data_IF_098290224238
#
_entry.id   IF_098290224238
#
_cell.length_a   1.000
_cell.length_b   1.000
_cell.length_c   1.000
_cell.angle_alpha   90.00
_cell.angle_beta   90.00
_cell.angle_gamma   90.00
#
_symmetry.space_group_name_H-M   'P 1'
#
loop_
_entity.id
_entity.type
_entity.pdbx_description
1 polymer ?
#
# COMPACT_ATOMS: atom_id res chain seq x y z
N UNK A 1 20.34 17.99 30.15
CA UNK A 1 20.85 18.61 28.44
C UNK A 1 21.59 18.65 28.15
N UNK A 2 22.34 17.39 26.88
CA UNK A 2 22.99 16.99 26.70
C UNK A 2 23.52 17.86 25.51
N UNK A 3 24.75 19.03 25.47
CA UNK A 3 24.99 19.47 24.33
C UNK A 3 25.44 18.61 23.08
N UNK A 4 24.40 19.17 22.13
CA UNK A 4 24.90 18.48 20.78
C UNK A 4 25.71 18.90 20.23
N UNK A 5 27.23 18.28 19.67
CA UNK A 5 28.71 19.14 19.30
C UNK A 5 28.08 19.52 18.11
N UNK A 6 28.70 20.58 17.81
CA UNK A 6 28.58 21.36 16.40
C UNK A 6 29.32 20.68 15.49
N UNK A 7 30.15 19.69 15.59
CA UNK A 7 30.85 19.37 14.64
C UNK A 7 29.14 18.12 13.78
N UNK A 8 28.44 17.62 14.62
CA UNK A 8 27.41 16.45 14.95
C UNK A 8 26.51 17.34 14.11
N UNK A 9 26.34 18.53 14.16
CA UNK A 9 24.96 19.35 13.07
C UNK A 9 25.75 19.78 11.66
N UNK A 10 27.47 20.00 11.79
CA UNK A 10 27.94 20.16 10.68
C UNK A 10 28.15 18.74 9.64
N UNK A 11 28.17 17.74 10.20
CA UNK A 11 28.26 16.73 9.54
C UNK A 11 27.09 16.30 8.90
N UNK A 12 25.44 16.80 9.61
CA UNK A 12 24.35 16.43 8.87
C UNK A 12 24.21 17.32 7.55
N UNK A 13 24.73 18.44 7.94
CA UNK A 13 24.74 19.78 6.82
C UNK A 13 26.05 19.45 5.45
N UNK A 14 26.81 18.75 6.36
CA UNK A 14 27.44 18.43 4.75
C UNK A 14 26.94 17.30 4.11
N UNK A 15 26.58 16.08 4.88
CA UNK A 15 26.16 15.14 4.45
C UNK A 15 24.77 15.36 3.32
N UNK A 16 24.21 16.50 3.75
CA UNK A 16 23.00 17.12 2.68
C UNK A 16 23.26 17.84 1.54
N UNK A 17 24.55 18.16 1.31
CA UNK A 17 25.23 19.09 0.26
C UNK A 17 25.62 18.37 -0.44
N UNK A 18 25.79 16.48 -0.72
CA UNK A 18 26.36 16.01 -1.60
C UNK A 18 25.57 16.26 -2.85
N UNK A 19 26.06 16.37 -4.14
CA UNK A 19 25.37 16.22 -4.73
C UNK A 19 24.86 14.73 -5.54
N UNK A 20 23.33 14.94 -5.13
CA UNK A 20 22.90 13.57 -5.44
C UNK A 20 23.03 13.59 -6.65
N UNK A 21 23.35 12.83 -7.59
CA UNK A 21 23.23 12.52 -9.38
C UNK A 21 22.11 12.19 -9.74
N UNK A 22 20.84 12.85 -9.79
CA UNK A 22 19.71 12.99 -10.16
C UNK A 22 19.82 12.30 -11.84
N UNK A 23 20.00 10.97 -12.35
CA UNK A 23 19.72 10.83 -13.65
C UNK A 23 18.38 10.98 -13.48
N UNK A 24 17.77 11.64 -14.31
CA UNK A 24 16.12 11.32 -14.67
C UNK A 24 15.97 10.37 -15.64
N UNK A 25 15.86 8.99 -15.52
CA UNK A 25 15.74 8.24 -16.68
C UNK A 25 14.49 8.48 -17.38
N UNK A 26 14.25 8.88 -18.44
CA UNK A 26 13.16 9.17 -19.21
C UNK A 26 12.35 7.34 -20.22
N UNK A 27 12.01 7.09 -19.10
CA UNK A 27 11.80 5.12 -19.49
C UNK A 27 10.17 5.62 -20.36
N UNK A 28 10.18 5.49 -21.21
CA UNK A 28 8.67 5.31 -22.05
C UNK A 28 8.17 4.10 -21.66
N UNK A 29 6.65 3.63 -21.17
CA UNK A 29 6.22 3.02 -20.46
C UNK A 29 6.38 1.30 -21.48
N UNK A 30 7.28 0.83 -22.06
CA UNK A 30 7.15 -0.20 -22.52
C UNK A 30 7.50 -1.29 -22.07
N UNK A 31 6.23 -2.30 -22.18
CA UNK A 31 7.06 -3.80 -22.79
C UNK A 31 6.98 -4.56 -21.77
N UNK A 32 5.92 -4.63 -20.62
CA UNK A 32 6.41 -5.61 -19.39
C UNK A 32 7.24 -5.67 -18.63
N UNK A 33 8.11 -4.60 -18.58
CA UNK A 33 9.56 -4.44 -17.47
C UNK A 33 9.85 -3.28 -16.38
N UNK A 34 8.40 -2.25 -16.05
CA UNK A 34 8.89 -1.23 -15.63
C UNK A 34 9.27 -1.95 -13.87
N UNK A 35 8.98 -2.88 -13.67
CA UNK A 35 8.88 -3.48 -12.37
C UNK A 35 10.34 -4.69 -12.30
N UNK A 36 11.47 -5.36 -13.46
CA UNK A 36 11.96 -5.97 -14.07
C UNK A 36 13.00 -6.00 -12.47
N UNK A 37 13.15 -7.14 -11.84
CA UNK A 37 14.14 -7.39 -11.17
C UNK A 37 13.79 -7.00 -9.55
N UNK A 38 12.86 -6.38 -9.39
CA UNK A 38 12.22 -5.95 -8.25
C UNK A 38 11.34 -7.08 -7.27
N UNK A 39 11.72 -6.56 -6.05
CA UNK A 39 10.61 -8.04 -4.80
C UNK A 39 9.57 -6.73 -4.22
N UNK A 40 8.66 -7.75 -4.24
CA UNK A 40 7.57 -6.80 -4.19
C UNK A 40 7.10 -7.37 -2.87
N UNK A 41 6.07 -7.03 -1.48
CA UNK A 41 5.40 -7.48 -0.61
C UNK A 41 3.99 -6.97 -1.10
N UNK A 42 2.97 -7.94 -1.21
CA UNK A 42 1.53 -7.53 -0.72
C UNK A 42 0.73 -8.33 0.14
N UNK A 43 0.12 -7.20 1.10
CA UNK A 43 -0.60 -7.65 1.79
C UNK A 43 -2.28 -7.87 0.87
N UNK A 44 -2.52 -8.73 1.95
CA UNK A 44 -3.80 -9.09 1.03
C UNK A 44 -4.04 -9.20 -0.19
N UNK A 45 -2.80 -10.15 -1.02
CA UNK A 45 -2.28 -9.74 -2.54
C UNK A 45 -3.07 -11.09 -2.57
N UNK A 46 -4.26 -11.93 -2.22
CA UNK A 46 -4.93 -13.34 -2.38
C UNK A 46 -6.02 -13.13 -3.52
N UNK A 47 -6.64 -11.71 -3.03
CA UNK A 47 -8.33 -11.77 -3.46
C UNK A 47 -8.08 -9.75 -4.07
N UNK A 48 -9.09 -9.54 -4.35
CA UNK A 48 -9.43 -7.83 -4.65
C UNK A 48 -8.27 -7.17 -5.10
N UNK A 49 -8.15 -6.59 -4.20
CA UNK A 49 -7.40 -4.92 -4.99
C UNK A 49 -5.70 -5.25 -5.02
N UNK A 50 -5.73 -5.98 -3.52
CA UNK A 50 -4.25 -6.96 -3.18
C UNK A 50 -4.14 -8.10 -4.84
N UNK A 51 -4.51 -8.52 -5.45
CA UNK A 51 -4.71 -9.72 -6.27
C UNK A 51 -4.30 -9.15 -7.53
N UNK A 52 -4.93 -8.16 -7.85
CA UNK A 52 -4.99 -7.22 -9.09
C UNK A 52 -3.40 -6.98 -9.20
N UNK A 53 -3.27 -6.05 -7.95
CA UNK A 53 -2.20 -5.36 -7.83
C UNK A 53 -0.40 -6.72 -8.41
N UNK A 54 -0.66 -7.84 -7.74
CA UNK A 54 0.41 -8.76 -7.58
C UNK A 54 0.04 -9.56 -9.15
N UNK A 55 -1.13 -9.46 -9.37
CA UNK A 55 -1.14 -9.82 -11.27
C UNK A 55 -0.41 -9.07 -12.10
N UNK A 56 -0.44 -7.43 -11.81
CA UNK A 56 0.04 -6.17 -12.50
C UNK A 56 1.59 -6.05 -12.16
N UNK A 57 2.22 -6.46 -10.90
CA UNK A 57 3.18 -6.36 -10.68
C UNK A 57 4.23 -7.61 -10.95
N UNK A 58 3.60 -8.70 -11.35
CA UNK A 58 4.37 -9.71 -11.82
C UNK A 58 4.56 -9.61 -13.36
N UNK A 59 3.48 -8.88 -13.48
CA UNK A 59 2.93 -8.76 -15.60
C UNK A 59 3.89 -7.90 -15.77
N UNK A 60 4.98 -6.75 -14.96
CA UNK A 60 5.70 -5.86 -15.25
C UNK A 60 7.49 -6.31 -14.33
N UNK A 61 7.21 -7.76 -14.15
CA UNK A 61 8.51 -8.49 -14.12
C UNK A 61 9.19 -8.40 -12.87
N UNK A 62 8.01 -8.18 -12.03
CA UNK A 62 8.59 -7.91 -10.22
C UNK A 62 8.30 -9.36 -10.10
N UNK A 63 9.17 -9.65 -8.62
CA UNK A 63 8.65 -11.10 -7.25
C UNK A 63 7.73 -10.45 -7.06
N UNK A 64 6.52 -11.18 -6.30
CA UNK A 64 5.84 -10.99 -5.15
C UNK A 64 5.41 -11.72 -4.61
N UNK A 65 6.10 -11.53 -3.40
CA UNK A 65 5.65 -12.10 -2.33
C UNK A 65 4.21 -12.06 -1.22
N UNK A 66 2.97 -12.73 -2.00
CA UNK A 66 1.89 -12.22 -1.57
C UNK A 66 1.53 -13.30 -0.38
N UNK A 67 0.90 -12.11 0.88
CA UNK A 67 0.85 -12.30 2.40
C UNK A 67 -0.48 -11.92 2.52
N UNK A 68 -1.27 -13.21 3.10
CA UNK A 68 -2.55 -13.55 3.97
C UNK A 68 -3.07 -14.69 4.50
N UNK A 69 -3.70 -14.28 5.45
CA UNK A 69 -4.25 -14.86 6.51
C UNK A 69 -4.15 -16.49 6.33
N UNK A 70 -5.53 -17.07 5.10
CA UNK A 70 -5.62 -18.31 4.79
C UNK A 70 -4.85 -18.63 3.22
N UNK A 71 -4.25 -20.13 3.56
CA UNK A 71 -3.38 -20.72 2.72
C UNK A 71 -4.09 -20.95 1.51
N UNK A 72 -5.18 -21.33 1.82
CA UNK A 72 -6.07 -21.77 0.58
C UNK A 72 -6.18 -20.43 -0.83
N UNK A 73 -6.92 -19.32 -0.01
CA UNK A 73 -6.86 -18.33 -0.41
C UNK A 73 -5.52 -18.39 -1.75
N UNK A 74 -4.23 -18.25 -1.11
CA UNK A 74 -3.30 -17.91 -1.86
C UNK A 74 -2.95 -18.97 -2.55
N UNK A 75 -2.91 -20.45 -2.56
CA UNK A 75 -2.84 -21.76 -3.47
C UNK A 75 -3.87 -20.86 -5.23
N UNK A 76 -5.02 -20.55 -4.22
CA UNK A 76 -6.03 -20.64 -5.79
C UNK A 76 -5.43 -18.74 -6.60
N UNK A 77 -5.15 -17.96 -5.79
CA UNK A 77 -4.43 -17.17 -6.40
C UNK A 77 -2.96 -17.60 -7.07
N UNK A 78 -2.78 -18.11 -6.69
CA UNK A 78 -0.68 -18.96 -7.42
C UNK A 78 -1.56 -19.69 -9.09
N UNK A 79 -2.61 -20.57 -8.92
CA UNK A 79 -3.23 -21.15 -9.69
C UNK A 79 -3.59 -20.15 -10.79
N UNK A 80 -4.32 -19.24 -10.01
CA UNK A 80 -5.11 -17.73 -11.11
C UNK A 80 -3.73 -17.36 -12.10
N UNK A 81 -2.65 -16.71 -11.62
CA UNK A 81 -1.54 -16.49 -12.09
C UNK A 81 -1.01 -16.72 -12.58
N UNK A 82 -0.63 -18.31 -12.35
CA UNK A 82 -0.11 -19.24 -13.19
C UNK A 82 1.92 -18.96 -13.48
N UNK A 83 2.08 -18.28 -12.43
CA UNK A 83 3.37 -17.49 -12.50
C UNK A 83 4.11 -18.28 -11.34
N UNK A 84 5.86 -18.24 -11.69
CA UNK A 84 6.91 -18.56 -10.44
C UNK A 84 7.17 -17.46 -10.01
N UNK A 85 6.90 -16.25 -9.91
CA UNK A 85 7.35 -14.84 -9.68
C UNK A 85 6.06 -14.77 -8.34
N UNK A 86 4.85 -15.33 -7.97
CA UNK A 86 4.14 -15.36 -7.30
C UNK A 86 4.72 -16.21 -6.58
N UNK A 87 4.90 -15.87 -5.28
CA UNK A 87 5.33 -16.22 -3.70
C UNK A 87 4.29 -16.26 -2.94
N UNK A 88 3.43 -17.36 -2.23
CA UNK A 88 2.36 -17.50 -1.53
C UNK A 88 2.98 -17.36 0.39
N UNK A 89 2.71 -16.27 1.12
CA UNK A 89 3.22 -16.22 2.59
C UNK A 89 2.18 -16.15 3.08
N UNK A 90 1.20 -17.19 3.56
CA UNK A 90 0.43 -17.54 4.68
C UNK A 90 1.05 -17.38 5.95
N UNK A 91 0.44 -15.58 6.64
CA UNK A 91 0.54 -15.07 7.76
C UNK A 91 -0.94 -14.41 8.14
N UNK A 92 -1.18 -14.57 9.29
CA UNK A 92 -2.42 -13.51 10.21
C UNK A 92 -0.99 -12.13 10.39
N UNK A 93 -1.65 -11.49 9.68
CA UNK A 93 -0.59 -10.20 10.13
C UNK A 93 -1.12 -9.54 11.69
N UNK A 94 -2.34 -10.03 11.89
CA UNK A 94 -2.38 -9.34 13.30
C UNK A 94 -1.74 -9.92 14.16
N UNK A 95 -0.60 -10.83 14.80
CA UNK A 95 0.60 -11.51 14.89
C UNK A 95 1.44 -10.59 14.97
N UNK A 96 1.50 -10.00 16.41
CA UNK A 96 2.49 -8.99 16.15
C UNK A 96 3.28 -9.46 17.20
N UNK A 97 3.42 -10.53 17.54
CA UNK A 97 4.59 -11.21 18.30
C UNK A 97 5.46 -12.04 17.48
N UNK A 98 4.81 -12.56 16.39
CA UNK A 98 5.28 -13.40 15.32
C UNK A 98 6.29 -12.65 14.44
N UNK A 99 5.84 -10.89 14.41
CA UNK A 99 6.79 -10.65 13.35
C UNK A 99 7.97 -10.64 13.07
N UNK A 100 9.00 -11.23 13.88
CA UNK A 100 10.34 -11.35 13.84
C UNK A 100 10.62 -12.94 12.97
N UNK A 101 9.54 -13.75 13.53
CA UNK A 101 9.55 -14.79 12.08
C UNK A 101 8.87 -14.48 10.70
N UNK A 102 8.24 -13.23 11.00
CA UNK A 102 7.61 -12.68 9.72
C UNK A 102 8.83 -12.47 8.18
N UNK A 103 9.72 -11.86 9.20
CA UNK A 103 10.97 -11.10 8.96
C UNK A 103 11.40 -11.94 8.33
N UNK A 104 12.26 -13.26 9.18
CA UNK A 104 13.17 -14.29 8.52
C UNK A 104 12.46 -14.67 7.70
N UNK A 105 11.03 -15.28 6.97
CA UNK A 105 10.36 -15.49 6.44
C UNK A 105 9.98 -14.83 5.09
N UNK A 106 9.89 -13.04 5.29
CA UNK A 106 10.33 -12.66 4.27
C UNK A 106 11.98 -12.12 3.76
N UNK A 107 12.66 -12.38 4.17
CA UNK A 107 14.57 -12.34 3.93
C UNK A 107 14.49 -13.43 3.08
N UNK A 108 14.09 -14.23 3.16
CA UNK A 108 14.31 -15.90 2.91
C UNK A 108 13.78 -16.41 1.44
N UNK A 109 12.53 -15.37 1.14
CA UNK A 109 12.03 -15.59 0.24
C UNK A 109 11.93 -14.13 -0.77
N UNK A 110 12.88 -13.20 -0.36
CA UNK A 110 13.01 -12.52 -1.02
C UNK A 110 14.69 -11.93 -1.65
N UNK A 111 15.13 -13.24 -1.63
CA UNK A 111 16.45 -12.85 -1.41
C UNK A 111 17.20 -11.96 -0.85
N UNK A 112 16.77 -11.57 0.19
CA UNK A 112 17.34 -10.24 1.23
C UNK A 112 16.88 -9.01 0.55
N UNK A 113 16.37 -8.84 -0.83
CA UNK A 113 16.13 -8.08 -0.77
C UNK A 113 14.44 -7.07 -1.03
N UNK A 114 13.99 -5.97 -0.92
CA UNK A 114 12.62 -5.55 -0.93
C UNK A 114 13.07 -4.14 -1.29
N UNK A 115 11.87 -4.05 -2.76
CA UNK A 115 11.80 -2.92 -3.24
C UNK A 115 10.66 -2.31 -3.07
N UNK A 116 9.75 -2.90 -2.81
CA UNK A 116 8.17 -2.44 -2.90
C UNK A 116 7.27 -3.62 -1.85
N UNK A 117 6.90 -2.11 -0.48
CA UNK A 117 5.65 -2.38 -0.09
C UNK A 117 4.22 -2.50 -0.52
N UNK A 118 3.49 -3.28 -0.65
CA UNK A 118 2.02 -2.43 -0.69
C UNK A 118 1.41 -2.90 0.59
N UNK A 119 0.89 -2.08 1.50
CA UNK A 119 -0.10 -2.66 2.52
C UNK A 119 -1.64 -2.53 1.59
N UNK A 120 -1.94 -3.25 1.43
CA UNK A 120 -3.76 -3.82 0.86
C UNK A 120 -4.48 -4.63 1.74
N UNK A 121 -3.80 -5.01 2.41
CA UNK A 121 -5.02 -5.74 3.37
C UNK A 121 -5.89 -4.78 4.29
N UNK A 122 -6.97 -5.02 4.33
CA UNK A 122 -8.13 -4.41 4.86
C UNK A 122 -9.04 -4.98 5.49
N UNK A 123 -9.60 -4.69 6.48
CA UNK A 123 -10.66 -4.72 7.54
C UNK A 123 -12.10 -3.89 7.10
N UNK A 124 -13.12 -4.54 6.62
CA UNK A 124 -14.13 -3.46 7.24
C UNK A 124 -15.13 -4.14 6.87
N UNK A 125 -15.55 -4.26 8.47
CA UNK A 125 -16.63 -4.83 9.35
C UNK A 125 -17.29 -3.71 9.58
N UNK A 126 -18.43 -4.23 9.73
CA UNK A 126 -19.96 -3.40 10.47
C UNK A 126 -19.87 -2.37 9.56
N UNK A 127 -19.91 -2.37 7.96
CA UNK A 127 -20.62 -1.78 7.23
C UNK A 127 -21.82 -1.39 7.11
N UNK A 128 -22.87 -2.10 7.65
CA UNK A 128 -24.14 -2.02 8.13
C UNK A 128 -24.67 -1.67 9.09
N UNK A 129 -23.89 -2.01 10.42
CA UNK A 129 -24.27 -1.47 11.46
C UNK A 129 -23.84 0.23 11.69
N UNK A 130 -25.13 0.29 12.78
CA UNK A 130 -25.03 1.77 13.34
C UNK A 130 -24.52 2.15 14.27
N UNK A 131 -23.93 3.61 14.32
CA UNK A 131 -23.06 3.80 14.94
C UNK A 131 -23.10 3.03 16.80
N UNK A 132 -24.25 2.98 16.86
CA UNK A 132 -24.58 2.53 18.51
C UNK A 132 -24.06 1.00 18.52
N UNK A 133 -24.55 0.38 17.47
CA UNK A 133 -24.14 -0.97 17.40
C UNK A 133 -22.60 -1.57 17.35
N UNK A 134 -21.58 -0.93 17.01
CA UNK A 134 -20.69 -1.00 17.55
C UNK A 134 -20.04 -1.26 18.15
N UNK A 135 -19.06 -2.55 18.49
CA UNK A 135 -18.73 -3.61 19.57
C UNK A 135 -17.10 -3.37 19.53
N UNK A 136 -16.86 -3.38 20.96
CA UNK A 136 -14.84 -2.99 21.11
C UNK A 136 -14.25 -3.84 20.29
N UNK A 137 -14.75 -5.25 20.37
CA UNK A 137 -14.20 -6.16 19.40
C UNK A 137 -13.85 -5.85 18.01
N UNK A 138 -15.40 -4.92 17.17
CA UNK A 138 -15.08 -4.87 15.77
C UNK A 138 -14.14 -3.54 15.44
N UNK A 139 -14.25 -2.37 16.56
CA UNK A 139 -13.33 -1.44 16.58
C UNK A 139 -11.67 -1.73 16.66
N UNK A 140 -11.17 -2.78 17.11
CA UNK A 140 -10.23 -3.37 17.71
C UNK A 140 -9.63 -4.14 16.42
N UNK A 141 -10.29 -5.21 15.72
CA UNK A 141 -9.95 -5.64 14.79
C UNK A 141 -9.69 -4.98 13.40
N UNK A 142 -10.60 -3.97 13.19
CA UNK A 142 -10.53 -2.85 12.15
C UNK A 142 -9.43 -1.45 12.34
N UNK A 143 -8.97 -1.54 13.28
CA UNK A 143 -7.58 -0.89 13.81
C UNK A 143 -6.50 -1.45 14.07
N UNK A 144 -6.60 -2.69 14.32
CA UNK A 144 -4.99 -3.92 13.95
C UNK A 144 -4.94 -3.67 12.54
N UNK A 145 -6.03 -4.57 11.78
CA UNK A 145 -5.62 -4.98 10.45
C UNK A 145 -5.72 -3.46 9.06
N UNK A 146 -6.30 -2.48 9.78
CA UNK A 146 -6.36 -1.14 8.53
C UNK A 146 -4.73 0.04 9.15
N UNK A 147 -4.97 -0.23 10.56
CA UNK A 147 -3.40 1.30 10.94
C UNK A 147 -2.33 0.46 11.52
N UNK A 148 -2.83 -0.77 12.32
CA UNK A 148 -1.72 -1.51 13.20
C UNK A 148 -0.52 -1.97 12.39
N UNK A 149 -1.36 -2.82 11.67
CA UNK A 149 -0.24 -3.78 10.66
C UNK A 149 0.41 -3.19 9.67
N UNK A 150 -0.59 -2.44 8.90
CA UNK A 150 0.73 -0.84 7.65
C UNK A 150 1.50 -0.33 8.63
N UNK A 151 1.43 0.32 9.72
CA UNK A 151 2.80 0.64 11.11
C UNK A 151 3.83 0.00 10.76
N UNK A 152 3.47 -1.41 11.79
CA UNK A 152 4.50 -2.10 12.22
C UNK A 152 5.49 -2.90 11.05
N UNK A 153 4.84 -3.11 9.85
CA UNK A 153 5.21 -3.72 8.51
C UNK A 153 6.08 -2.74 7.84
N UNK A 154 5.36 -1.64 7.76
CA UNK A 154 6.48 -0.40 6.84
C UNK A 154 7.57 -0.17 7.94
N UNK A 155 7.30 -0.04 9.34
CA UNK A 155 8.45 -0.10 9.63
C UNK A 155 9.59 -1.34 9.98
N UNK A 156 8.95 -2.41 9.17
CA UNK A 156 9.83 -3.27 9.41
C UNK A 156 10.55 -3.47 7.70
N UNK A 157 9.99 -3.39 6.66
CA UNK A 157 10.30 -3.27 5.78
C UNK A 157 11.13 -1.88 5.35
N UNK A 158 10.97 -0.76 6.12
CA UNK A 158 11.87 0.75 5.75
C UNK A 158 13.08 0.56 6.51
N UNK A 159 13.32 -0.74 7.38
CA UNK A 159 14.40 -1.12 8.29
C UNK A 159 15.52 -1.63 7.17
N UNK A 160 15.22 -2.74 6.93
CA UNK A 160 15.35 -3.60 6.01
C UNK A 160 15.78 -2.02 4.36
N UNK A 161 15.32 -1.82 3.88
CA UNK A 161 15.73 -0.92 2.55
C UNK A 161 16.76 -0.19 3.19
N UNK A 162 16.53 0.84 3.93
CA UNK A 162 17.56 1.41 4.85
C UNK A 162 19.09 0.78 5.43
N UNK A 163 18.99 -0.39 5.49
CA UNK A 163 20.15 -1.07 5.90
C UNK A 163 20.56 -2.06 4.48
N UNK A 164 19.72 -2.15 3.08
CA UNK A 164 20.61 -2.68 2.70
C UNK A 164 20.31 -1.38 1.28
N UNK A 165 20.56 0.33 1.77
CA UNK A 165 20.80 1.21 0.67
C UNK A 165 19.70 0.88 -0.43
N UNK A 166 18.31 0.13 -0.23
CA UNK A 166 17.16 0.35 -1.40
C UNK A 166 16.30 1.45 -1.28
N UNK A 167 16.30 2.31 -2.54
CA UNK A 167 15.68 3.50 -3.03
C UNK A 167 14.08 2.65 -3.25
N UNK A 168 13.28 2.51 -2.37
CA UNK A 168 12.40 1.51 -2.37
C UNK A 168 10.90 2.55 -2.60
N UNK A 169 9.74 1.62 -2.80
CA UNK A 169 8.42 2.12 -2.49
C UNK A 169 7.28 1.77 -1.58
N UNK A 170 7.05 2.47 -0.76
CA UNK A 170 5.66 2.10 -0.02
C UNK A 170 4.38 2.79 0.13
N UNK A 171 3.26 1.61 -0.47
CA UNK A 171 2.14 2.25 -1.06
C UNK A 171 0.78 1.41 -0.18
N UNK A 172 0.12 2.94 0.63
CA UNK A 172 -0.82 2.10 1.22
C UNK A 172 -2.25 2.29 0.20
N UNK A 173 -3.07 1.44 0.37
CA UNK A 173 -4.64 1.26 0.01
C UNK A 173 -5.29 1.38 0.83
N UNK A 174 -5.34 2.88 1.01
CA UNK A 174 -6.41 3.82 1.62
C UNK A 174 -7.75 2.94 1.31
N UNK A 175 -8.57 4.55 1.22
CA UNK A 175 -10.14 4.42 0.50
C UNK A 175 -10.71 5.65 0.88
N UNK A 176 -11.47 6.45 0.29
CA UNK A 176 -12.28 7.70 0.72
C UNK A 176 -12.51 8.04 1.27
N UNK A 177 -12.97 6.76 2.58
CA UNK A 177 -13.38 7.12 3.49
C UNK A 177 -13.02 7.80 4.29
N UNK A 178 -11.19 7.99 4.18
CA UNK A 178 -10.23 8.50 4.69
C UNK A 178 -10.11 10.31 4.67
N UNK A 179 -11.15 10.99 4.09
CA UNK A 179 -11.39 12.01 4.00
C UNK A 179 -12.85 12.62 4.03
N UNK A 180 -13.68 11.52 4.30
CA UNK A 180 -15.41 11.71 4.57
C UNK A 180 -15.18 11.73 5.46
N UNK A 181 -15.70 12.26 6.78
CA UNK A 181 -15.59 12.20 8.16
C UNK A 181 -17.06 10.71 8.27
N UNK A 182 -17.13 9.84 9.09
CA UNK A 182 -17.65 8.49 9.12
C UNK A 182 -17.76 8.27 10.36
N UNK A 183 -18.96 8.01 11.37
CA UNK A 183 -19.03 7.66 13.04
C UNK A 183 -18.34 6.14 12.79
N UNK A 184 -17.49 5.53 12.14
CA UNK A 184 -17.45 4.09 11.97
C UNK A 184 -15.58 3.77 12.33
N UNK A 185 -15.31 2.66 12.83
CA UNK A 185 -14.25 2.15 13.00
C UNK A 185 -13.31 1.99 11.66
N UNK A 186 -14.14 2.20 10.31
CA UNK A 186 -13.35 1.87 9.27
C UNK A 186 -12.70 3.21 8.71
N UNK A 187 -13.57 3.93 8.80
CA UNK A 187 -13.35 6.05 8.80
C UNK A 187 -11.99 6.07 9.19
N UNK A 188 -12.39 5.63 10.64
CA UNK A 188 -10.75 6.23 11.66
C UNK A 188 -9.74 5.55 11.23
N UNK A 189 -9.69 4.07 10.72
CA UNK A 189 -8.45 3.32 10.75
C UNK A 189 -7.89 3.95 9.38
N UNK A 190 -8.72 4.58 8.11
CA UNK A 190 -8.74 5.01 6.83
C UNK A 190 -7.81 6.34 7.33
N UNK A 191 -8.49 7.12 8.14
CA UNK A 191 -7.86 8.49 8.23
C UNK A 191 -6.05 8.49 9.16
N UNK A 192 -6.48 7.52 10.01
CA UNK A 192 -4.88 6.94 10.51
C UNK A 192 -4.04 6.53 9.37
N UNK A 193 -4.39 5.70 8.52
CA UNK A 193 -3.60 5.23 7.21
C UNK A 193 -2.90 6.29 6.55
N UNK A 194 -3.63 7.34 6.59
CA UNK A 194 -3.42 8.29 5.78
C UNK A 194 -2.46 9.68 6.40
N UNK A 195 -2.49 9.95 7.51
CA UNK A 195 -1.65 10.48 8.66
C UNK A 195 -0.32 9.37 8.77
N UNK A 196 -0.34 7.90 8.52
CA UNK A 196 0.81 7.44 8.82
C UNK A 196 1.31 7.53 7.22
N UNK A 197 0.70 7.39 6.20
CA UNK A 197 1.64 7.90 4.64
C UNK A 197 2.52 9.13 5.16
N UNK A 198 1.56 10.41 5.22
CA UNK A 198 2.22 11.81 4.87
C UNK A 198 3.43 11.76 6.31
N UNK A 199 3.24 11.20 7.50
CA UNK A 199 4.33 11.21 8.63
C UNK A 199 5.66 10.30 8.06
N UNK A 200 5.32 9.22 8.01
CA UNK A 200 6.79 8.13 7.58
C UNK A 200 7.03 8.54 5.64
N UNK A 201 6.01 9.14 5.29
CA UNK A 201 7.18 9.49 3.71
C UNK A 201 8.01 10.60 4.30
N UNK A 202 7.97 11.85 4.98
CA UNK A 202 8.29 12.84 4.84
C UNK A 202 9.88 12.17 6.37
N UNK A 203 9.56 11.09 6.83
CA UNK A 203 11.08 10.88 7.45
C UNK A 203 11.46 9.59 6.66
N UNK A 204 11.28 9.18 5.71
CA UNK A 204 11.94 8.00 4.69
C UNK A 204 12.58 8.52 3.57
N UNK A 205 11.79 9.87 3.29
CA UNK A 205 12.50 10.48 1.98
C UNK A 205 14.11 11.05 1.84
N UNK A 206 14.62 11.45 3.19
CA UNK A 206 16.01 11.30 2.74
C UNK A 206 16.75 9.84 2.97
N UNK A 207 16.43 9.04 2.99
CA UNK A 207 16.62 7.61 2.47
C UNK A 207 16.70 7.33 1.23
N UNK A 208 15.56 7.97 0.31
CA UNK A 208 15.32 7.80 -1.02
C UNK A 208 14.10 6.84 -1.45
N UNK A 209 13.34 6.64 -0.24
CA UNK A 209 12.22 5.72 0.22
C UNK A 209 10.68 6.17 -0.02
N UNK A 210 10.00 6.55 -0.97
CA UNK A 210 9.04 7.03 -1.26
C UNK A 210 7.87 6.34 -0.55
N UNK A 211 7.17 6.86 0.16
CA UNK A 211 5.91 6.18 0.69
C UNK A 211 4.74 7.22 0.09
N UNK A 212 3.72 6.48 -0.56
CA UNK A 212 2.47 7.11 -0.97
C UNK A 212 1.20 6.37 -0.82
N UNK A 213 0.14 6.80 -1.05
CA UNK A 213 -1.33 6.13 -0.97
C UNK A 213 -2.52 6.32 -2.07
N UNK A 214 -2.73 5.55 -2.17
CA UNK A 214 -4.19 5.38 -2.82
C UNK A 214 -5.26 4.91 -2.09
N UNK A 215 -6.45 6.13 -2.56
CA UNK A 215 -7.83 6.27 -2.03
C UNK A 215 -8.98 5.80 -2.79
N UNK A 216 -9.11 4.50 -3.03
CA UNK A 216 -10.38 3.92 -3.66
C UNK A 216 -11.75 4.32 -3.54
N UNK A 217 -12.54 4.94 -3.88
CA UNK A 217 -14.09 4.65 -3.81
C UNK A 217 -14.49 3.49 -4.11
N UNK A 218 -15.63 3.13 -4.30
CA UNK A 218 -16.29 2.00 -4.39
C UNK A 218 -15.62 1.26 -5.78
N UNK A 219 -15.18 -0.08 -5.29
CA UNK A 219 -14.78 -0.87 -5.65
C UNK A 219 -14.83 -2.51 -5.91
N UNK A 220 -15.48 -2.58 -7.45
CA UNK A 220 -16.05 -4.40 -7.38
C UNK A 220 -14.81 -5.30 -7.07
N UNK A 221 -14.95 -5.92 -5.99
CA UNK A 221 -13.77 -6.72 -5.30
C UNK A 221 -14.56 -7.90 -5.54
N UNK A 222 -15.62 -8.07 -5.60
CA UNK A 222 -16.37 -9.17 -5.48
C UNK A 222 -17.34 -10.07 -6.71
N UNK A 223 -16.73 -9.62 -7.70
CA UNK A 223 -16.67 -9.64 -9.36
C UNK A 223 -18.11 -9.37 -9.77
N UNK A 224 -18.98 -8.41 -9.19
CA UNK A 224 -20.25 -7.94 -9.44
C UNK A 224 -20.75 -8.26 -11.42
N UNK A 225 -21.28 -8.47 -12.00
CA UNK A 225 -21.80 -8.68 -13.73
C UNK A 225 -22.37 -7.12 -13.49
N UNK A 226 -23.08 -6.63 -12.83
CA UNK A 226 -23.53 -5.34 -13.06
C UNK A 226 -22.61 -4.12 -12.40
N UNK A 227 -21.96 -3.12 -12.96
CA UNK A 227 -20.71 -2.32 -12.38
C UNK A 227 -21.39 -0.84 -12.40
N UNK A 228 -22.66 -0.91 -12.32
CA UNK A 228 -23.60 0.25 -12.64
C UNK A 228 -23.64 0.65 -10.63
N UNK A 229 -23.21 2.15 -10.71
CA UNK A 229 -23.39 3.04 -9.73
C UNK A 229 -23.61 4.20 -9.27
N UNK A 230 -25.01 4.90 -8.99
CA UNK A 230 -25.39 6.12 -9.14
C UNK A 230 -24.75 7.04 -8.26
N UNK A 231 -23.99 6.37 -7.38
CA UNK A 231 -22.97 7.44 -6.44
C UNK A 231 -21.91 7.81 -6.74
N UNK A 232 -21.58 7.58 -8.15
CA UNK A 232 -20.01 7.84 -8.40
C UNK A 232 -20.64 8.77 -9.89
N UNK A 233 -19.80 10.01 -10.28
CA UNK A 233 -19.75 10.91 -11.49
C UNK A 233 -19.81 9.90 -12.47
N UNK A 234 -18.75 9.03 -12.56
CA UNK A 234 -18.78 7.97 -13.46
C UNK A 234 -19.80 7.15 -14.22
N UNK A 235 -20.64 6.97 -12.72
CA UNK A 235 -22.05 6.38 -12.76
C UNK A 235 -21.26 4.48 -12.82
N UNK A 236 -20.36 4.43 -12.50
CA UNK A 236 -19.96 2.92 -12.06
C UNK A 236 -19.09 2.36 -10.87
N UNK A 237 -19.03 1.50 -10.46
CA UNK A 237 -17.65 0.81 -9.26
C UNK A 237 -16.51 0.72 -10.62
N UNK A 238 -15.69 1.24 -9.65
CA UNK A 238 -13.98 1.31 -10.58
C UNK A 238 -13.62 -0.60 -9.93
N UNK A 239 -12.98 -0.77 -11.06
CA UNK A 239 -12.72 -2.18 -11.13
C UNK A 239 -10.64 -2.31 -10.24
N UNK A 240 -10.36 -3.34 -9.44
CA UNK A 240 -9.52 -3.35 -8.94
C UNK A 240 -8.25 -3.13 -9.69
N UNK A 241 -8.00 -3.75 -11.21
CA UNK A 241 -6.95 -3.54 -12.16
C UNK A 241 -6.76 -1.95 -12.35
N UNK A 242 -7.91 -0.81 -12.61
CA UNK A 242 -7.81 0.41 -12.31
C UNK A 242 -6.80 0.68 -11.39
N UNK A 243 -6.88 0.40 -9.58
CA UNK A 243 -6.54 0.59 -8.90
C UNK A 243 -5.14 0.38 -8.96
N UNK A 244 -4.44 -0.87 -9.61
CA UNK A 244 -3.69 -1.83 -9.48
C UNK A 244 -2.83 -0.93 -10.62
N UNK A 245 -3.48 -0.27 -11.47
CA UNK A 245 -2.35 1.01 -12.83
C UNK A 245 -1.84 1.73 -11.84
N UNK A 246 -2.55 2.02 -11.11
CA UNK A 246 -2.25 3.70 -9.93
C UNK A 246 -0.86 2.95 -9.07
N UNK A 247 -1.54 1.57 -8.28
CA UNK A 247 0.22 0.86 -7.82
C UNK A 247 0.99 0.87 -8.81
N UNK A 248 0.95 0.42 -9.99
CA UNK A 248 2.16 -0.01 -10.78
C UNK A 248 3.11 1.74 -10.85
N UNK A 249 1.98 2.65 -11.54
CA UNK A 249 2.87 3.68 -11.66
C UNK A 249 3.98 4.37 -10.38
N UNK A 250 3.15 4.51 -9.52
CA UNK A 250 3.76 4.26 -7.80
C UNK A 250 4.52 3.57 -7.20
N UNK A 251 4.77 2.41 -7.57
CA UNK A 251 5.77 1.43 -7.53
C UNK A 251 7.04 1.77 -8.45
N UNK A 252 7.14 2.69 -9.18
CA UNK A 252 7.89 2.76 -10.25
C UNK A 252 8.87 3.32 -10.20
N UNK A 253 9.79 3.75 -10.85
CA UNK A 253 10.66 5.19 -10.51
C UNK A 253 10.38 6.40 -11.39
N UNK A 254 8.96 6.29 -12.02
CA UNK A 254 8.19 7.35 -12.95
C UNK A 254 7.77 8.39 -11.64
N UNK A 255 7.80 7.93 -10.81
CA UNK A 255 6.87 8.61 -9.93
C UNK A 255 7.87 9.21 -8.32
N UNK A 256 9.25 9.48 -8.72
CA UNK A 256 10.13 9.66 -7.80
C UNK A 256 9.69 11.15 -6.74
N UNK A 257 8.81 12.02 -7.46
CA UNK A 257 8.98 13.08 -6.89
C UNK A 257 7.65 13.08 -5.94
N UNK A 258 6.56 11.95 -6.24
CA UNK A 258 5.46 11.89 -4.94
C UNK A 258 6.17 11.32 -4.18
N UNK A 259 5.96 12.21 -2.98
CA UNK A 259 6.52 11.82 -1.80
C UNK A 259 5.45 12.55 -0.46
N UNK A 260 4.56 11.17 0.35
CA UNK A 260 3.50 11.58 1.04
C UNK A 260 2.22 11.64 0.11
N UNK A 261 1.92 11.68 -1.14
CA UNK A 261 0.68 11.65 -2.22
C UNK A 261 -0.41 11.18 -2.06
N UNK A 262 -1.60 11.25 -1.68
CA UNK A 262 -2.64 10.37 -1.62
C UNK A 262 -2.95 10.39 -3.01
N UNK A 263 -3.35 9.29 -3.65
CA UNK A 263 -4.02 9.22 -4.80
C UNK A 263 -5.57 9.04 -4.78
N UNK A 264 -6.58 9.83 -5.41
CA UNK A 264 -8.06 9.73 -5.74
C UNK A 264 -8.40 8.89 -6.18
N UNK A 265 -8.86 7.54 -6.18
CA UNK A 265 -9.35 7.00 -7.44
C UNK A 265 -11.06 6.67 -7.04
N UNK A 266 -11.94 7.43 -7.30
CA UNK A 266 -13.40 7.44 -6.76
C UNK A 266 -14.18 7.35 -7.92
N UNK A 267 -14.35 7.62 -9.01
CA UNK A 267 -14.83 7.62 -9.99
C UNK A 267 -15.55 9.10 -9.93
N UNK A 268 -15.49 10.07 -8.91
CA UNK A 268 -15.68 11.48 -8.75
C UNK A 268 -16.88 11.38 -7.37
N UNK A 269 -16.97 10.25 -6.80
CA UNK A 269 -17.44 9.89 -5.93
C UNK A 269 -18.04 11.38 -4.71
N UNK A 270 -16.19 11.82 -3.98
CA UNK A 270 -16.49 12.56 -4.10
C UNK A 270 -16.66 13.80 -4.49
N UNK A 271 -16.79 14.37 -5.63
CA UNK A 271 -17.26 15.71 -6.50
C UNK A 271 -18.71 15.81 -6.37
N UNK A 272 -19.60 14.99 -5.78
CA UNK A 272 -21.38 15.32 -6.27
C UNK A 272 -21.77 16.10 -5.17
N UNK A 273 -22.40 17.13 -5.95
CA UNK A 273 -22.94 17.83 -4.99
C UNK A 273 -24.51 17.32 -4.89
N UNK A 274 -25.09 17.19 -4.17
CA UNK A 274 -26.13 16.13 -4.01
C UNK A 274 -27.75 17.11 -4.09
N UNK A 275 -27.84 17.93 -5.41
CA UNK A 275 -28.26 18.81 -5.82
C UNK A 275 -28.84 19.04 -6.72
N UNK A 276 -27.28 18.69 -7.45
CA UNK A 276 -27.43 19.63 -9.41
C UNK A 276 -27.96 18.14 -10.33
N UNK A 277 -29.39 17.22 -10.47
CA UNK A 277 -29.40 16.75 -11.00
C UNK A 277 -29.82 18.21 -12.87
N UNK A 278 -28.95 18.06 -13.02
CA UNK A 278 -29.97 18.93 -14.36
C UNK A 278 -30.97 18.30 -15.39
#
# INVERSE_FOLDING_TARGET
MGRVSLISVLKRYIKGLQPINLSVKNEIINNGSILKNKTAIITGGSRGIGFAIAKAFIAQGATVIAIAKHRESLLEAKMNIQSNRFIPLPFDLTKFDEYDYLHEEITRKSNGSIDILVNAAGLKNGQEAKFWDFTSSEFDDCMAVNAKVPFFLSRLVAKDMIANNVRGNIINIGGIKSFIGEPSPYSMSKFAQNSLTKGLARMLAPYGICMNGIAPGATNTSNFVNLYLTDTSNCRYSTPDEIANIALLLASDLCRSMVGSIVICDGGEMLQYKNDRY
#
